data_IF_955163461453
#
_entry.id   IF_955163461453
#
_cell.length_a   1.000
_cell.length_b   1.000
_cell.length_c   1.000
_cell.angle_alpha   90.00
_cell.angle_beta   90.00
_cell.angle_gamma   90.00
#
_symmetry.space_group_name_H-M   'P 1'
#
loop_
_entity.id
_entity.type
_entity.pdbx_description
1 polymer ?
#
# COMPACT_ATOMS: atom_id res chain seq x y z
N UNK A 1 -6.03 -18.61 -13.38
CA UNK A 1 -4.67 -18.21 -13.52
C UNK A 1 -4.18 -16.71 -12.48
N UNK A 2 -4.05 -15.89 -12.94
CA UNK A 2 -3.65 -14.38 -12.19
C UNK A 2 -4.84 -14.13 -11.12
N UNK A 3 -5.88 -14.31 -10.64
CA UNK A 3 -6.48 -14.40 -9.38
C UNK A 3 -5.63 -15.15 -8.49
N UNK A 4 -5.72 -16.21 -8.50
CA UNK A 4 -4.64 -17.53 -8.07
C UNK A 4 -3.39 -17.12 -7.51
N UNK A 5 -2.59 -16.38 -8.53
CA UNK A 5 -1.18 -15.96 -8.61
C UNK A 5 -1.76 -14.21 -7.33
N UNK A 6 -2.17 -13.92 -7.56
CA UNK A 6 -2.74 -12.44 -6.69
C UNK A 6 -2.99 -12.83 -5.47
N UNK A 7 -3.51 -14.21 -4.53
CA UNK A 7 -4.06 -14.92 -3.75
C UNK A 7 -2.86 -15.05 -3.19
N UNK A 8 -1.71 -15.77 -3.64
CA UNK A 8 -0.49 -16.62 -3.68
C UNK A 8 0.40 -15.12 -2.87
N UNK A 9 0.16 -14.13 -3.81
CA UNK A 9 1.15 -12.87 -3.57
C UNK A 9 0.55 -12.30 -2.28
N UNK A 10 -0.86 -11.96 -2.10
CA UNK A 10 -1.07 -11.74 -1.14
C UNK A 10 -0.82 -12.12 0.20
N UNK A 11 -0.50 -13.72 0.51
CA UNK A 11 -0.23 -14.60 1.19
C UNK A 11 1.28 -13.89 1.59
N UNK A 12 2.74 -13.75 0.70
CA UNK A 12 3.37 -13.38 0.57
C UNK A 12 3.72 -12.55 1.51
N UNK A 13 3.28 -11.70 1.24
CA UNK A 13 3.21 -10.01 1.63
C UNK A 13 2.71 -10.20 3.19
N UNK A 14 1.53 -10.57 3.30
CA UNK A 14 1.01 -10.70 4.46
C UNK A 14 1.77 -11.12 5.31
N UNK A 15 2.79 -12.52 4.99
CA UNK A 15 3.54 -13.00 5.90
C UNK A 15 4.77 -12.47 5.49
N UNK A 16 5.62 -11.83 5.40
CA UNK A 16 6.73 -11.06 5.03
C UNK A 16 6.45 -9.53 5.88
N UNK A 17 4.95 -9.17 6.09
CA UNK A 17 5.24 -7.85 6.86
C UNK A 17 4.90 -8.15 8.24
N UNK A 18 4.06 -9.29 8.33
CA UNK A 18 3.25 -9.52 9.66
C UNK A 18 4.58 -10.54 10.39
N UNK A 19 5.78 -10.54 9.85
CA UNK A 19 7.23 -11.11 10.17
C UNK A 19 7.86 -9.84 10.90
N UNK A 20 7.95 -8.47 9.81
CA UNK A 20 8.54 -7.68 9.88
C UNK A 20 7.96 -6.47 11.53
N UNK A 21 6.59 -6.52 11.42
CA UNK A 21 5.83 -5.74 12.52
C UNK A 21 6.05 -6.96 13.98
N UNK A 22 6.49 -7.96 13.47
CA UNK A 22 6.73 -8.75 15.15
C UNK A 22 7.82 -8.24 15.69
N UNK A 23 8.94 -8.37 14.58
CA UNK A 23 10.45 -7.88 14.67
C UNK A 23 10.61 -6.26 15.13
N UNK A 24 10.15 -5.52 15.01
CA UNK A 24 9.75 -3.91 15.17
C UNK A 24 8.59 -4.03 16.49
N UNK A 25 8.13 -4.28 16.93
CA UNK A 25 7.34 -4.45 18.49
C UNK A 25 6.06 -3.94 18.04
N UNK A 26 5.63 -3.87 16.77
CA UNK A 26 4.36 -2.40 16.74
C UNK A 26 3.14 -2.88 17.40
N UNK A 27 2.77 -3.94 17.31
CA UNK A 27 1.79 -4.17 18.03
C UNK A 27 1.99 -4.93 19.34
N UNK A 28 3.63 -5.22 19.87
CA UNK A 28 3.41 -5.85 21.57
C UNK A 28 4.23 -4.53 22.50
N UNK A 29 3.60 -4.23 23.77
CA UNK A 29 2.98 -5.19 24.47
C UNK A 29 1.47 -4.32 24.39
N UNK A 30 1.39 -2.95 23.30
CA UNK A 30 -0.10 -2.24 22.60
C UNK A 30 0.57 -1.87 21.64
N UNK A 31 -0.48 -1.39 20.22
CA UNK A 31 0.07 -1.30 19.45
C UNK A 31 0.64 0.48 19.26
N UNK A 32 1.41 0.91 18.44
CA UNK A 32 1.99 2.06 18.83
C UNK A 32 0.97 3.47 18.23
N UNK A 33 1.03 3.97 19.04
CA UNK A 33 0.19 5.42 19.02
C UNK A 33 0.76 6.26 18.19
N UNK A 34 0.43 5.96 17.31
CA UNK A 34 1.01 6.62 15.35
C UNK A 34 -0.82 7.81 15.33
N UNK A 35 -0.60 9.27 15.61
CA UNK A 35 -1.85 9.77 14.97
C UNK A 35 -1.48 10.93 13.72
N UNK A 36 -2.48 10.78 13.31
CA UNK A 36 -1.97 12.21 12.42
C UNK A 36 -3.68 13.25 12.19
N UNK A 37 -2.97 13.90 11.06
CA UNK A 37 -4.19 15.19 10.90
C UNK A 37 -4.55 15.41 9.38
N UNK A 38 -5.42 15.58 8.60
CA UNK A 38 -5.49 16.19 7.41
C UNK A 38 -4.62 17.44 7.22
N UNK A 39 -3.85 17.23 6.21
CA UNK A 39 -2.90 18.40 5.55
C UNK A 39 -3.62 19.97 5.21
N UNK A 40 -3.03 20.96 5.45
CA UNK A 40 -3.70 21.85 4.72
C UNK A 40 -3.87 21.98 3.61
N UNK A 41 -4.65 22.54 3.24
CA UNK A 41 -5.78 22.62 1.25
C UNK A 41 -4.33 22.92 0.84
N UNK A 42 -3.19 23.73 1.00
CA UNK A 42 -1.84 24.37 0.58
C UNK A 42 -1.10 22.80 0.15
N UNK A 43 -1.34 21.72 1.20
CA UNK A 43 -0.47 20.68 0.75
C UNK A 43 -1.23 19.45 -0.08
N UNK A 44 -2.47 19.73 0.34
CA UNK A 44 -3.30 18.55 -0.74
C UNK A 44 -4.06 19.17 -2.03
N UNK A 45 -3.99 17.69 -3.36
CA UNK A 45 -4.16 17.73 -4.23
C UNK A 45 -5.61 18.08 -4.21
N UNK A 46 -5.60 19.06 -5.71
CA UNK A 46 -7.16 19.12 -6.43
C UNK A 46 -8.58 18.73 -5.70
N UNK A 47 -9.10 19.32 -5.14
CA UNK A 47 -10.12 18.32 -4.48
C UNK A 47 -11.19 17.72 -5.75
N UNK A 48 -11.09 17.69 -7.05
CA UNK A 48 -11.25 17.06 -7.90
C UNK A 48 -10.97 15.73 -8.64
N UNK A 49 -9.64 15.73 -8.56
CA UNK A 49 -8.75 15.16 -8.42
C UNK A 49 -8.49 13.64 -7.53
N UNK A 50 -9.18 14.21 -5.86
CA UNK A 50 -8.83 13.42 -4.94
C UNK A 50 -10.65 12.72 -4.94
N UNK A 51 -11.65 13.90 -5.18
CA UNK A 51 -13.28 13.16 -5.29
C UNK A 51 -13.30 12.33 -6.18
N UNK A 52 -12.91 12.81 -7.21
CA UNK A 52 -13.11 11.98 -8.31
C UNK A 52 -15.34 12.00 -8.52
N UNK A 53 -15.28 13.14 -8.39
CA UNK A 53 -16.81 13.35 -8.24
C UNK A 53 -17.94 12.92 -7.01
N UNK A 54 -17.26 12.21 -6.15
CA UNK A 54 -17.45 11.97 -4.71
C UNK A 54 -17.07 12.54 -3.77
N UNK A 55 -17.91 12.77 -2.49
CA UNK A 55 -17.50 13.47 -1.36
C UNK A 55 -16.69 12.65 -0.74
N UNK A 56 -15.54 13.02 0.02
CA UNK A 56 -14.57 12.61 1.07
C UNK A 56 -15.21 12.57 2.32
N UNK A 57 -15.31 11.89 2.98
CA UNK A 57 -16.18 11.83 4.20
C UNK A 57 -15.54 12.56 5.04
N UNK A 58 -16.12 13.64 5.97
CA UNK A 58 -15.49 14.32 6.84
C UNK A 58 -14.46 12.93 7.94
N UNK A 59 -13.56 13.67 8.75
CA UNK A 59 -12.59 12.77 9.64
C UNK A 59 -14.04 12.71 10.84
N UNK A 60 -13.86 11.12 11.21
CA UNK A 60 -14.66 11.39 12.64
C UNK A 60 -13.64 11.03 13.51
N UNK A 61 -13.85 11.08 14.65
CA UNK A 61 -13.99 10.94 15.70
C UNK A 61 -13.00 9.61 16.16
N UNK A 62 -11.45 9.55 15.80
CA UNK A 62 -10.94 7.82 15.77
C UNK A 62 -10.23 7.80 14.62
N UNK A 63 -10.96 8.53 13.22
CA UNK A 63 -9.91 8.36 12.41
C UNK A 63 -8.57 8.77 11.85
N UNK A 64 -7.85 8.88 12.86
CA UNK A 64 -6.64 9.78 13.00
C UNK A 64 -5.60 8.90 13.62
N UNK A 65 -5.91 7.39 14.05
CA UNK A 65 -5.21 6.61 15.18
C UNK A 65 -4.84 5.27 13.98
N UNK A 66 -3.73 5.06 14.23
CA UNK A 66 -3.03 3.38 13.43
C UNK A 66 -4.11 2.62 12.79
N UNK A 67 -4.60 2.29 13.92
CA UNK A 67 -5.81 1.12 13.48
C UNK A 67 -6.75 1.70 12.46
N UNK A 68 -7.41 2.84 12.02
CA UNK A 68 -7.97 3.33 10.86
C UNK A 68 -7.45 3.70 9.90
N UNK A 69 -6.00 3.55 9.87
CA UNK A 69 -5.24 4.11 7.88
C UNK A 69 -6.24 3.59 7.69
N UNK A 70 -6.06 1.74 7.26
CA UNK A 70 -7.07 1.43 5.57
C UNK A 70 -8.20 1.70 5.55
N UNK A 71 -8.73 2.26 6.52
CA UNK A 71 -10.11 2.98 6.65
C UNK A 71 -10.03 3.79 5.85
N UNK A 72 -9.40 4.73 6.43
CA UNK A 72 -9.23 6.54 6.04
C UNK A 72 -8.95 6.37 4.09
N UNK A 73 -8.37 5.42 3.90
CA UNK A 73 -7.45 5.14 2.90
C UNK A 73 -8.48 4.66 2.18
N UNK A 74 -8.90 3.92 1.97
CA UNK A 74 -10.19 3.04 1.76
C UNK A 74 -11.39 4.44 1.62
N UNK A 75 -11.04 5.45 2.15
CA UNK A 75 -12.50 6.19 2.16
C UNK A 75 -12.22 7.55 1.02
N UNK A 76 -10.94 7.34 0.66
CA UNK A 76 -10.54 8.31 -0.56
C UNK A 76 -10.98 7.54 -1.69
N UNK A 77 -11.53 8.25 -2.50
CA UNK A 77 -12.30 8.27 -3.75
C UNK A 77 -10.72 7.73 -4.70
N UNK A 78 -9.96 8.59 -5.00
CA UNK A 78 -8.93 8.34 -5.63
C UNK A 78 -8.17 7.09 -5.30
N UNK A 79 -8.09 6.59 -4.23
CA UNK A 79 -7.27 5.81 -3.14
C UNK A 79 -5.83 5.83 -3.48
N UNK A 80 -6.04 7.07 -3.28
CA UNK A 80 -4.24 8.09 -3.48
C UNK A 80 -4.10 8.97 -2.11
N UNK A 81 -3.01 8.60 -1.52
CA UNK A 81 -2.75 8.93 -0.19
C UNK A 81 -1.09 9.64 0.12
N UNK A 82 -1.01 10.62 0.38
CA UNK A 82 0.37 11.23 0.96
C UNK A 82 0.61 11.14 2.49
N UNK A 83 1.00 10.82 3.02
CA UNK A 83 1.35 10.87 4.49
C UNK A 83 2.47 11.81 5.24
N UNK A 84 2.27 12.99 5.18
CA UNK A 84 3.67 13.88 5.53
C UNK A 84 3.82 13.71 7.21
N UNK A 85 5.41 14.21 7.25
CA UNK A 85 6.08 13.87 8.62
C UNK A 85 7.24 14.06 8.88
N UNK A 86 7.86 14.35 10.14
CA UNK A 86 9.38 14.78 10.12
C UNK A 86 9.54 13.35 10.22
N UNK A 87 11.15 13.03 9.83
CA UNK A 87 12.02 12.04 9.80
C UNK A 87 11.48 11.10 11.73
N UNK A 88 11.28 9.98 11.65
CA UNK A 88 11.08 9.18 12.63
C UNK A 88 9.43 9.53 12.94
N UNK A 89 8.55 9.44 12.55
CA UNK A 89 7.26 10.27 12.52
C UNK A 89 6.60 8.80 12.31
N UNK A 90 7.00 7.59 12.17
CA UNK A 90 5.78 6.82 11.69
C UNK A 90 5.56 6.52 10.58
N UNK A 91 6.16 7.21 9.39
CA UNK A 91 5.31 6.82 8.14
C UNK A 91 5.87 5.48 7.59
N UNK A 92 6.63 5.07 7.95
CA UNK A 92 7.22 3.53 7.93
C UNK A 92 5.39 2.50 8.81
N UNK A 93 5.50 2.53 9.79
CA UNK A 93 4.87 2.01 10.45
C UNK A 93 3.43 1.78 9.81
N UNK A 94 2.82 3.39 9.53
CA UNK A 94 1.75 3.98 9.10
C UNK A 94 1.36 2.86 7.53
N UNK A 95 2.21 2.68 6.79
CA UNK A 95 2.30 2.20 5.58
C UNK A 95 2.28 0.72 5.90
N UNK A 96 3.16 -0.33 7.03
CA UNK A 96 3.00 -1.51 6.72
C UNK A 96 1.31 -1.90 7.92
N UNK A 97 0.98 -1.02 8.59
CA UNK A 97 0.11 -1.39 9.50
C UNK A 97 -1.08 -1.06 8.46
N UNK A 98 -1.27 -0.33 7.30
CA UNK A 98 -2.36 -0.10 6.41
C UNK A 98 -2.33 -1.19 5.71
N UNK A 99 -1.04 -1.99 4.78
CA UNK A 99 -0.80 -2.81 3.97
C UNK A 99 -1.65 -4.11 4.90
N UNK A 100 -1.27 -4.25 5.67
CA UNK A 100 -1.75 -5.76 7.09
C UNK A 100 -3.67 -5.81 6.99
N UNK A 101 -3.86 -4.08 7.23
CA UNK A 101 -5.67 -4.02 7.68
C UNK A 101 -6.06 -4.46 6.50
N UNK A 102 -5.26 -3.83 5.34
CA UNK A 102 -5.97 -3.79 3.67
C UNK A 102 -6.16 -5.36 3.36
N UNK A 103 -5.03 -6.34 3.42
CA UNK A 103 -4.40 -7.12 3.17
C UNK A 103 -5.74 -8.37 4.29
N UNK A 104 -6.15 -8.00 5.27
CA UNK A 104 -7.09 -8.60 6.14
C UNK A 104 -8.41 -8.40 5.73
N UNK A 105 -8.70 -7.55 5.23
CA UNK A 105 -10.11 -7.01 4.32
C UNK A 105 -10.54 -7.73 3.14
N UNK A 106 -8.95 -7.84 2.49
CA UNK A 106 -8.80 -8.07 0.96
C UNK A 106 -9.98 -9.33 0.62
N UNK A 107 -10.22 -9.21 -0.42
CA UNK A 107 -11.45 -10.37 -1.21
C UNK A 107 -10.31 -11.41 -2.12
N UNK A 108 -10.75 -12.63 -2.07
CA UNK A 108 -9.70 -13.12 -2.72
C UNK A 108 -9.52 -12.98 -4.81
N UNK A 109 -8.71 -12.54 -5.17
CA UNK A 109 -8.89 -12.49 -6.88
C UNK A 109 -8.44 -11.15 -6.89
N UNK A 110 -9.01 -10.18 -6.04
CA UNK A 110 -8.76 -8.69 -6.20
C UNK A 110 -7.78 -8.12 -5.75
N UNK A 111 -6.97 -6.86 -5.30
CA UNK A 111 -5.86 -5.88 -5.78
C UNK A 111 -4.98 -6.55 -4.75
N UNK A 112 -3.84 -6.56 -4.58
CA UNK A 112 -2.90 -6.95 -3.60
C UNK A 112 -1.88 -5.82 -3.20
N UNK A 113 -2.31 -4.97 -2.21
CA UNK A 113 -1.46 -3.79 -0.99
C UNK A 113 0.26 -4.11 -0.83
N UNK A 114 1.07 -3.71 -1.83
CA UNK A 114 2.32 -3.69 -1.96
C UNK A 114 3.15 -3.08 -1.45
N UNK A 115 4.25 -2.51 -0.55
CA UNK A 115 5.29 -1.76 -0.10
C UNK A 115 6.35 -1.92 -1.60
N UNK A 116 6.23 -0.43 -2.10
CA UNK A 116 7.97 -0.30 -3.02
C UNK A 116 8.42 0.98 -2.22
N UNK A 117 10.02 0.44 -1.58
CA UNK A 117 10.74 1.76 -1.72
C UNK A 117 11.28 2.68 -2.95
N UNK A 118 10.16 3.53 -2.57
CA UNK A 118 10.33 4.30 -4.22
C UNK A 118 11.16 5.20 -4.26
N UNK A 119 12.20 5.37 -3.40
CA UNK A 119 13.35 5.91 -3.38
C UNK A 119 14.65 5.16 -4.37
N UNK A 120 14.39 3.74 -3.96
CA UNK A 120 15.11 2.75 -5.39
C UNK A 120 15.29 3.14 -6.68
N UNK A 121 13.59 3.67 -6.70
CA UNK A 121 13.56 4.17 -8.31
C UNK A 121 14.36 5.43 -8.68
N UNK A 122 15.27 5.53 -9.93
CA UNK A 122 15.79 6.54 -10.67
C UNK A 122 14.70 7.18 -11.73
N UNK A 123 14.45 8.16 -11.52
CA UNK A 123 13.45 8.59 -12.75
C UNK A 123 14.47 8.64 -13.80
N UNK A 124 14.41 8.64 -15.19
CA UNK A 124 14.88 8.64 -16.34
C UNK A 124 15.90 7.26 -16.92
N UNK A 125 15.76 6.50 -16.01
CA UNK A 125 17.48 5.12 -16.29
C UNK A 125 16.12 4.09 -16.52
N UNK A 126 14.98 3.95 -15.15
CA UNK A 126 14.44 2.65 -16.03
C UNK A 126 12.34 3.45 -15.63
N UNK A 127 11.74 3.09 -16.39
CA UNK A 127 10.11 3.65 -16.36
C UNK A 127 9.95 2.98 -15.17
N UNK A 128 8.44 3.57 -14.29
CA UNK A 128 7.98 3.05 -13.37
C UNK A 128 7.77 1.82 -13.16
N UNK A 129 6.47 1.67 -14.46
CA UNK A 129 6.31 0.20 -14.99
C UNK A 129 7.66 -0.72 -14.52
N UNK A 130 8.38 -0.64 -16.01
CA UNK A 130 9.60 -1.52 -15.24
C UNK A 130 10.27 -2.14 -14.11
N UNK A 131 10.42 -0.70 -13.47
CA UNK A 131 11.08 -0.83 -11.91
C UNK A 131 10.38 -1.92 -11.43
N UNK A 132 8.77 -1.49 -11.21
CA UNK A 132 7.56 -1.92 -10.46
C UNK A 132 7.76 -3.36 -10.58
N UNK A 133 7.80 -3.85 -12.01
CA UNK A 133 8.06 -5.38 -12.23
C UNK A 133 9.40 -6.43 -11.83
N UNK A 134 10.46 -5.42 -12.03
CA UNK A 134 11.55 -6.25 -11.52
C UNK A 134 11.74 -5.86 -9.96
N UNK A 135 11.19 -5.13 -9.18
CA UNK A 135 11.30 -5.54 -7.75
C UNK A 135 10.40 -6.29 -7.76
N UNK A 136 8.98 -6.60 -8.02
CA UNK A 136 8.10 -7.63 -8.11
C UNK A 136 8.79 -8.71 -8.06
N UNK A 137 9.77 -9.06 -9.21
CA UNK A 137 10.06 -10.45 -9.20
C UNK A 137 11.33 -10.15 -8.24
N UNK A 138 12.06 -9.77 -7.76
CA UNK A 138 13.13 -9.82 -7.23
C UNK A 138 12.48 -9.99 -5.82
N UNK A 139 11.56 -9.60 -5.15
CA UNK A 139 11.07 -9.94 -3.47
C UNK A 139 10.25 -11.17 -3.63
N UNK A 140 9.51 -11.39 -4.69
CA UNK A 140 8.53 -12.59 -5.05
C UNK A 140 8.87 -13.50 -6.23
N UNK A 141 10.20 -14.16 -6.04
CA UNK A 141 10.76 -15.08 -7.28
C UNK A 141 9.70 -15.98 -8.47
N UNK A 142 8.26 -16.74 -7.44
CA UNK A 142 7.08 -17.33 -8.49
C UNK A 142 6.76 -16.24 -9.50
N UNK A 143 6.88 -14.64 -9.43
CA UNK A 143 6.06 -13.77 -10.26
C UNK A 143 7.30 -13.64 -11.46
N UNK A 144 8.21 -14.24 -11.35
CA UNK A 144 9.22 -14.26 -12.60
C UNK A 144 8.51 -15.29 -13.88
N UNK A 145 7.99 -16.21 -13.28
CA UNK A 145 7.23 -17.21 -14.01
C UNK A 145 6.52 -16.10 -15.45
N UNK A 146 6.29 -16.79 -16.55
CA UNK A 146 5.39 -15.84 -18.03
C UNK A 146 4.14 -16.79 -18.34
N UNK A 147 3.13 -15.82 -18.41
CA UNK A 147 1.54 -16.65 -19.11
C UNK A 147 1.56 -15.78 -20.21
N UNK A 148 1.61 -16.57 -21.49
CA UNK A 148 1.09 -16.23 -22.80
C UNK A 148 2.02 -14.86 -22.93
N UNK A 149 3.02 -15.40 -23.29
CA UNK A 149 4.25 -14.75 -22.98
C UNK A 149 4.99 -13.05 -22.23
N UNK A 150 4.34 -12.93 -21.32
CA UNK A 150 4.00 -11.77 -20.39
C UNK A 150 4.60 -12.44 -18.58
N UNK A 151 5.43 -11.29 -18.02
CA UNK A 151 6.01 -12.24 -16.83
C UNK A 151 4.53 -11.55 -15.96
N UNK A 152 4.52 -12.87 -14.91
CA UNK A 152 3.72 -12.76 -14.37
C UNK A 152 3.08 -11.29 -13.42
N UNK A 153 4.38 -11.08 -12.94
CA UNK A 153 4.71 -9.67 -12.38
C UNK A 153 3.88 -8.32 -13.18
N UNK A 154 4.36 -8.26 -14.34
CA UNK A 154 3.60 -7.10 -15.29
C UNK A 154 2.34 -7.59 -15.50
N UNK A 155 1.43 -8.88 -15.79
CA UNK A 155 0.22 -9.02 -15.76
C UNK A 155 -0.26 -8.95 -14.26
N UNK A 156 0.35 -9.00 -13.64
CA UNK A 156 -0.95 -8.53 -12.27
C UNK A 156 -0.99 -6.69 -12.09
N UNK A 157 -0.09 -6.31 -12.65
CA UNK A 157 0.00 -4.78 -12.85
C UNK A 157 -0.53 -3.91 -13.65
N UNK A 158 -0.93 -4.81 -14.51
CA UNK A 158 -1.78 -4.60 -15.60
C UNK A 158 -3.23 -4.45 -15.32
N UNK A 159 -3.70 -5.83 -14.88
CA UNK A 159 -5.42 -6.48 -14.29
C UNK A 159 -5.21 -5.22 -13.13
N UNK A 160 -4.70 -4.00 -12.71
CA UNK A 160 -5.07 -3.61 -11.59
C UNK A 160 -4.13 -2.25 -11.62
#
# INVERSE_FOLDING_TARGET
MLRQIADALAEAVRVQWSQEARLRRLQDPKPLNVRWTRADRLLTDDTRNIRRGRPVPEPRPGDNCLASIATTFEDVPSRRMVVLGSPGSGKSVLAVCCTLDLLKKRTPGTAVPVIFPLAAWVPGTTTLRAWLVERLVAEYRPLAATTDGTVLAGALLDAG
#
